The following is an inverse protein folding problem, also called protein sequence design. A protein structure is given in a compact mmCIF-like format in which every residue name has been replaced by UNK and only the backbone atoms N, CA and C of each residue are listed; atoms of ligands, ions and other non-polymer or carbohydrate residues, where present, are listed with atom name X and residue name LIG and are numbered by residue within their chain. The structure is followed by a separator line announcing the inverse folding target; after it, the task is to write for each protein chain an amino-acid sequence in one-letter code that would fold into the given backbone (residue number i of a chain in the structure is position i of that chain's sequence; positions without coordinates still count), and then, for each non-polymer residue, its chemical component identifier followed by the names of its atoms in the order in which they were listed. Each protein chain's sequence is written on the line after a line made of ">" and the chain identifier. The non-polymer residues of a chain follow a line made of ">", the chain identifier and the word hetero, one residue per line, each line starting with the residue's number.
data_IF_311203863726
#
_entry.id   IF_311203863726
#
_cell.length_a   1.000
_cell.length_b   1.000
_cell.length_c   1.000
_cell.angle_alpha   90.00
_cell.angle_beta   90.00
_cell.angle_gamma   90.00
#
_symmetry.space_group_name_H-M   'P 1'
#
loop_
_entity.id
_entity.type
_entity.pdbx_description
1 polymer ?
#
# COMPACT_ATOMS: atom_id res chain seq x y z
N UNK A 1 6.62 -10.71 22.73
CA UNK A 1 7.51 -11.43 22.15
C UNK A 1 7.60 -10.74 21.00
N UNK A 2 8.47 -10.04 19.49
CA UNK A 2 8.45 -9.71 18.62
C UNK A 2 7.14 -10.46 17.93
N UNK A 3 6.17 -9.46 17.44
CA UNK A 3 5.00 -9.77 16.49
C UNK A 3 5.44 -9.46 15.19
N UNK A 4 5.18 -10.39 14.31
CA UNK A 4 5.37 -10.41 12.81
C UNK A 4 4.11 -10.40 12.04
N UNK A 5 3.69 -9.30 11.13
CA UNK A 5 2.37 -9.50 10.57
C UNK A 5 2.56 -9.07 8.96
N UNK A 6 2.21 -10.06 8.24
CA UNK A 6 2.41 -9.97 6.66
C UNK A 6 0.98 -9.43 6.12
N UNK A 7 0.98 -8.45 5.24
CA UNK A 7 -0.03 -7.95 4.61
C UNK A 7 -0.45 -7.77 3.48
N UNK A 8 -1.48 -8.02 3.07
CA UNK A 8 -1.69 -8.04 1.33
C UNK A 8 -3.05 -7.75 1.19
N UNK A 9 -3.32 -6.56 0.57
CA UNK A 9 -4.25 -6.37 -0.05
C UNK A 9 -4.81 -5.46 -1.64
N UNK A 10 -5.80 -6.13 -2.45
CA UNK A 10 -5.91 -5.60 -3.70
C UNK A 10 -7.65 -5.35 -3.58
N UNK A 11 -7.52 -4.02 -4.53
CA UNK A 11 -8.39 -3.31 -5.34
C UNK A 11 -8.43 -3.52 -6.45
N UNK A 12 -9.77 -3.42 -7.32
CA UNK A 12 -9.88 -2.97 -8.37
C UNK A 12 -11.55 -1.77 -8.35
N UNK A 13 -11.32 -0.80 -8.62
CA UNK A 13 -11.72 0.35 -8.86
C UNK A 13 -12.53 0.14 -10.64
N UNK A 14 -13.61 -0.22 -11.27
CA UNK A 14 -14.24 0.38 -12.73
C UNK A 14 -14.82 1.23 -12.40
N UNK A 15 -14.79 2.09 -13.96
CA UNK A 15 -15.70 4.02 -13.59
C UNK A 15 -16.90 3.53 -14.25
N UNK A 16 -18.00 4.11 -13.60
CA UNK A 16 -19.66 4.51 -13.28
C UNK A 16 -19.70 5.28 -15.42
N UNK A 17 -18.71 5.37 -15.53
CA UNK A 17 -19.20 6.74 -16.56
C UNK A 17 -18.47 5.60 -17.90
N UNK A 18 -17.65 5.43 -18.15
CA UNK A 18 -16.90 4.86 -19.13
C UNK A 18 -16.62 3.04 -18.25
N UNK A 19 -17.20 2.03 -19.08
CA UNK A 19 -16.56 0.76 -18.27
C UNK A 19 -15.26 0.46 -18.74
N UNK A 20 -14.79 0.53 -19.84
CA UNK A 20 -13.39 0.83 -20.27
C UNK A 20 -12.39 1.26 -19.25
N UNK A 21 -13.01 2.35 -18.48
CA UNK A 21 -11.43 2.89 -17.58
C UNK A 21 -12.07 2.23 -16.07
N UNK A 22 -10.90 1.83 -15.69
CA UNK A 22 -10.33 0.83 -14.52
C UNK A 22 -9.12 1.20 -14.03
N UNK A 23 -9.17 1.25 -12.56
CA UNK A 23 -8.00 1.64 -11.85
C UNK A 23 -7.67 0.45 -11.04
N UNK A 24 -6.65 0.01 -10.65
CA UNK A 24 -6.08 -1.59 -9.43
C UNK A 24 -5.06 -0.82 -8.82
N UNK A 25 -5.48 -1.10 -7.16
CA UNK A 25 -4.24 -0.92 -6.40
C UNK A 25 -4.01 -2.28 -5.30
N UNK A 26 -2.38 -2.57 -5.39
CA UNK A 26 -2.14 -3.52 -4.58
C UNK A 26 -1.17 -2.36 -3.72
N UNK A 27 -1.50 -3.31 -2.52
CA UNK A 27 -1.11 -2.87 -1.39
C UNK A 27 -0.26 -4.08 -0.65
N UNK A 28 1.16 -4.28 -0.02
CA UNK A 28 1.78 -5.41 0.44
C UNK A 28 2.54 -4.83 1.15
N UNK A 29 3.22 -5.49 2.45
CA UNK A 29 3.74 -5.59 3.18
C UNK A 29 4.16 -6.09 4.32
N UNK A 30 5.07 -5.80 5.44
CA UNK A 30 5.79 -6.59 6.73
C UNK A 30 5.74 -5.69 8.04
N UNK A 31 4.92 -5.50 8.80
CA UNK A 31 5.11 -4.91 9.70
C UNK A 31 5.39 -5.77 11.02
N UNK A 32 6.35 -5.20 11.78
CA UNK A 32 7.19 -6.10 12.88
C UNK A 32 7.40 -4.95 14.40
N UNK A 33 7.04 -5.52 15.23
CA UNK A 33 7.35 -5.09 16.44
C UNK A 33 8.56 -5.31 17.03
N UNK A 34 9.79 -4.25 16.83
CA UNK A 34 10.94 -4.55 17.11
C UNK A 34 11.66 -4.34 18.33
N UNK A 35 10.44 -3.62 19.44
CA UNK A 35 10.53 -3.22 20.48
C UNK A 35 9.43 -3.27 20.99
N UNK A 36 9.09 -3.49 22.39
CA UNK A 36 7.69 -3.80 23.15
C UNK A 36 6.71 -2.41 22.56
N UNK A 37 7.53 -1.47 22.25
CA UNK A 37 6.71 -0.23 21.52
C UNK A 37 7.05 0.98 20.55
N UNK A 38 8.54 -0.14 20.00
CA UNK A 38 8.73 0.15 18.35
C UNK A 38 8.17 -0.56 17.54
N UNK A 39 7.68 -0.07 16.44
CA UNK A 39 6.84 -0.80 15.15
C UNK A 39 7.53 -0.09 14.11
N UNK A 40 7.72 -1.09 13.45
CA UNK A 40 8.15 -0.72 11.88
C UNK A 40 7.46 -1.38 10.87
N UNK A 41 7.15 -0.84 9.66
CA UNK A 41 6.59 -1.17 8.44
C UNK A 41 7.09 -0.77 7.42
N UNK A 42 7.59 -2.31 6.60
CA UNK A 42 8.27 -2.17 5.24
C UNK A 42 6.68 -2.69 4.26
N UNK A 43 6.84 -1.36 3.03
CA UNK A 43 5.75 -1.68 2.38
C UNK A 43 5.47 -1.09 1.13
N UNK A 44 5.10 -2.01 -0.04
CA UNK A 44 5.24 -1.75 -1.34
C UNK A 44 3.42 -1.34 -1.73
N UNK A 45 3.41 -0.02 -2.41
CA UNK A 45 2.38 0.05 -3.00
C UNK A 45 2.58 0.20 -4.44
N UNK A 46 1.55 -0.66 -5.10
CA UNK A 46 1.53 -0.50 -6.57
C UNK A 46 0.08 -0.06 -7.15
N UNK A 47 0.59 1.11 -8.29
CA UNK A 47 -0.53 1.53 -8.58
C UNK A 47 -0.89 1.09 -9.86
N UNK A 48 -2.26 0.54 -10.41
CA UNK A 48 -1.91 1.18 -12.52
C UNK A 48 -3.48 1.30 -12.58
N UNK A 49 -3.64 2.60 -13.60
CA UNK A 49 -4.52 3.43 -14.00
C UNK A 49 -4.73 2.72 -15.88
N UNK A 50 -5.70 2.36 -16.36
CA UNK A 50 -5.44 1.99 -17.68
C UNK A 50 -5.51 3.05 -18.53
N UNK A 51 -6.13 4.21 -18.27
CA UNK A 51 -6.54 5.25 -18.61
C UNK A 51 -6.51 6.62 -18.33
N UNK A 52 -5.05 6.77 -17.79
CA UNK A 52 -4.15 8.03 -17.16
C UNK A 52 -4.59 9.17 -17.93
N UNK A 53 -4.00 10.54 -17.35
CA UNK A 53 -4.58 11.54 -17.75
C UNK A 53 -3.13 11.96 -18.87
N UNK A 54 -3.44 12.36 -19.81
CA UNK A 54 -2.18 12.66 -20.69
C UNK A 54 -0.79 12.87 -20.35
N UNK A 55 0.13 12.53 -21.11
CA UNK A 55 1.36 12.63 -20.41
C UNK A 55 1.57 11.99 -18.88
N UNK A 56 0.78 11.45 -18.31
CA UNK A 56 1.30 10.72 -16.63
C UNK A 56 1.40 8.67 -17.06
N UNK A 57 2.06 8.19 -16.43
CA UNK A 57 2.85 6.97 -16.69
C UNK A 57 1.25 6.18 -16.07
N UNK A 58 1.13 4.76 -16.57
CA UNK A 58 0.19 4.20 -16.31
C UNK A 58 -0.05 3.19 -15.24
N UNK A 59 1.34 3.09 -14.86
CA UNK A 59 1.83 2.36 -13.34
C UNK A 59 2.68 3.17 -12.40
N UNK A 60 2.34 3.25 -11.04
CA UNK A 60 3.18 3.86 -10.12
C UNK A 60 3.45 3.12 -9.20
N UNK A 61 5.09 3.04 -8.43
CA UNK A 61 5.33 2.42 -7.47
C UNK A 61 5.91 2.98 -5.77
N UNK A 62 5.00 2.90 -5.29
CA UNK A 62 5.63 3.75 -4.17
C UNK A 62 6.14 2.68 -2.97
N UNK A 63 7.22 3.17 -3.05
CA UNK A 63 8.24 2.00 -1.28
C UNK A 63 7.71 2.90 -0.44
N UNK A 64 7.68 2.46 1.17
CA UNK A 64 7.68 2.87 2.22
C UNK A 64 7.84 1.96 3.41
N UNK A 65 9.49 2.99 3.94
CA UNK A 65 9.69 2.52 5.03
C UNK A 65 9.14 3.43 6.42
N UNK A 66 8.37 2.75 7.67
CA UNK A 66 7.81 3.59 8.71
C UNK A 66 8.27 3.54 10.06
N UNK A 67 8.26 4.21 11.16
CA UNK A 67 8.69 4.17 11.94
C UNK A 67 7.80 4.58 13.23
N UNK A 68 7.12 3.71 14.09
CA UNK A 68 6.37 4.07 15.16
C UNK A 68 7.03 3.62 16.59
N UNK A 69 6.21 4.64 17.26
CA UNK A 69 6.40 4.45 18.64
C UNK A 69 5.19 4.12 19.43
N UNK A 70 4.69 3.69 20.19
CA UNK A 70 3.57 3.14 20.67
C UNK A 70 3.24 4.22 22.50
N UNK A 71 2.65 4.34 22.78
CA UNK A 71 3.12 5.14 24.09
C UNK A 71 1.73 4.41 24.87
N UNK A 72 2.42 3.59 25.70
CA UNK A 72 1.41 2.63 26.65
C UNK A 72 1.35 3.55 27.33
N UNK A 73 -0.04 3.89 28.31
CA UNK A 73 -0.48 4.90 29.71
C UNK A 73 -0.24 3.40 30.91
#
# INVERSE_FOLDING_TARGET
>A
MPNLTIFHQHQGFPSLDKTSDWYVTSQQGIRMNIWEDVITTFQINWRYDNFPAPGTKKADTQYILSLGYAFET
#
